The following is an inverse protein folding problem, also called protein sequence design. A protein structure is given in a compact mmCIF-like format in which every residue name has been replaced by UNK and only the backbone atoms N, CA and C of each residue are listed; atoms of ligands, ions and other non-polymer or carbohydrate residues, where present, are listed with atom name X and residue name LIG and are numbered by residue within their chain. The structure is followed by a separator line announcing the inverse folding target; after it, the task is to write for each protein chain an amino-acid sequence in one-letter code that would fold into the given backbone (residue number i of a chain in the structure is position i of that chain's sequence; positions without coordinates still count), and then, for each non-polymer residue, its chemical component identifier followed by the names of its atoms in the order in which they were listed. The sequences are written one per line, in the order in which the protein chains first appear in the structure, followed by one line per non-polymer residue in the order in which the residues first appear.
data_IF_606497644540
#
_entry.id   IF_606497644540
#
_cell.length_a   1.000
_cell.length_b   1.000
_cell.length_c   1.000
_cell.angle_alpha   90.00
_cell.angle_beta   90.00
_cell.angle_gamma   90.00
#
_symmetry.space_group_name_H-M   'P 1'
#
loop_
_entity.id
_entity.type
_entity.pdbx_description
1 polymer ?
#
# COMPACT_ATOMS: atom_id res chain seq x y z
N UNK A 1 -42.68 -3.08 -69.94
CA UNK A 1 -41.57 -3.50 -69.08
C UNK A 1 -40.35 -2.82 -68.21
N UNK A 2 -40.51 -1.44 -68.49
CA UNK A 2 -40.24 -0.48 -67.56
C UNK A 2 -40.38 0.04 -66.12
N UNK A 3 -41.38 -0.46 -65.60
CA UNK A 3 -41.71 0.63 -64.60
C UNK A 3 -40.55 -0.30 -63.59
N UNK A 4 -39.92 -1.31 -63.45
CA UNK A 4 -38.90 -2.11 -62.76
C UNK A 4 -37.73 -1.06 -61.95
N UNK A 5 -36.98 -0.21 -63.05
CA UNK A 5 -36.33 0.58 -62.62
C UNK A 5 -36.31 2.02 -61.50
N UNK A 6 -37.75 2.23 -61.85
CA UNK A 6 -37.99 3.53 -61.52
C UNK A 6 -38.77 3.34 -60.21
N UNK A 7 -38.97 2.76 -59.33
CA UNK A 7 -38.98 2.28 -58.18
C UNK A 7 -37.71 2.04 -57.26
N UNK A 8 -36.58 1.87 -57.92
CA UNK A 8 -35.35 1.92 -57.01
C UNK A 8 -34.59 2.67 -56.50
N UNK A 9 -35.16 4.09 -56.89
CA UNK A 9 -34.81 5.79 -56.57
C UNK A 9 -35.33 5.96 -55.32
N UNK A 10 -36.20 5.19 -54.64
CA UNK A 10 -36.90 5.32 -53.12
C UNK A 10 -36.20 3.80 -52.43
N UNK A 11 -36.09 2.95 -53.13
CA UNK A 11 -35.26 1.97 -52.01
C UNK A 11 -33.85 2.90 -51.86
N UNK A 12 -33.26 3.38 -52.94
CA UNK A 12 -31.70 3.78 -52.54
C UNK A 12 -32.02 4.57 -51.31
N UNK A 13 -33.04 5.57 -50.93
CA UNK A 13 -32.88 6.91 -50.69
C UNK A 13 -33.08 6.17 -48.98
N UNK A 14 -33.63 5.06 -48.87
CA UNK A 14 -34.12 4.13 -47.70
C UNK A 14 -32.71 3.12 -47.43
N UNK A 15 -32.18 2.82 -48.22
CA UNK A 15 -31.33 1.91 -47.71
C UNK A 15 -29.47 2.91 -47.16
N UNK A 16 -29.38 4.11 -47.62
CA UNK A 16 -28.71 4.85 -47.50
C UNK A 16 -29.23 5.78 -45.92
N UNK A 17 -30.10 5.68 -45.58
CA UNK A 17 -30.58 5.96 -44.38
C UNK A 17 -30.48 4.88 -43.09
N UNK A 18 -30.70 3.49 -43.77
CA UNK A 18 -30.37 2.64 -42.86
C UNK A 18 -28.84 2.11 -42.76
N UNK A 19 -27.92 2.47 -43.88
CA UNK A 19 -26.49 2.31 -43.82
C UNK A 19 -25.84 3.04 -42.86
N UNK A 20 -25.98 3.82 -42.64
CA UNK A 20 -25.78 5.54 -41.76
C UNK A 20 -26.03 5.29 -39.99
N UNK A 21 -27.04 4.19 -40.36
CA UNK A 21 -27.67 4.10 -38.80
C UNK A 21 -26.70 2.24 -38.55
N UNK A 22 -26.40 1.72 -39.35
CA UNK A 22 -25.50 0.61 -39.05
C UNK A 22 -24.74 0.55 -38.65
N UNK A 23 -24.17 1.71 -39.30
CA UNK A 23 -21.98 2.28 -39.51
C UNK A 23 -22.26 2.95 -37.88
N UNK A 24 -23.20 3.96 -37.23
CA UNK A 24 -23.38 4.38 -35.99
C UNK A 24 -23.47 3.47 -34.85
N UNK A 25 -23.90 2.75 -34.86
CA UNK A 25 -24.47 1.45 -34.14
C UNK A 25 -22.89 0.35 -34.23
N UNK A 26 -21.85 0.59 -35.03
CA UNK A 26 -20.79 -0.19 -34.93
C UNK A 26 -19.72 0.77 -34.49
N UNK A 27 -19.64 1.56 -34.81
CA UNK A 27 -19.05 2.90 -33.92
C UNK A 27 -19.38 3.02 -32.65
N UNK A 28 -20.38 2.63 -32.24
CA UNK A 28 -20.91 2.86 -30.65
C UNK A 28 -20.57 1.36 -29.74
N UNK A 29 -21.00 -0.05 -31.07
CA UNK A 29 -20.08 -1.01 -30.15
C UNK A 29 -18.67 -1.43 -30.21
N UNK A 30 -17.80 -0.70 -30.55
CA UNK A 30 -16.67 -0.61 -31.17
C UNK A 30 -16.20 0.18 -29.97
N UNK A 31 -16.63 1.76 -29.70
CA UNK A 31 -16.56 2.44 -28.36
C UNK A 31 -16.83 1.54 -27.02
N UNK A 32 -18.01 0.58 -26.89
CA UNK A 32 -18.01 0.28 -25.98
C UNK A 32 -17.48 -0.55 -25.56
N UNK A 33 -16.68 -1.78 -26.45
CA UNK A 33 -15.94 -2.83 -26.14
C UNK A 33 -14.69 -1.89 -25.78
N UNK A 34 -13.84 -1.02 -25.86
CA UNK A 34 -13.20 -0.15 -25.92
C UNK A 34 -12.67 0.43 -24.36
N UNK A 35 -14.22 0.36 -24.19
CA UNK A 35 -14.69 1.11 -22.26
C UNK A 35 -14.25 0.24 -21.55
N UNK A 36 -15.15 -0.86 -22.18
CA UNK A 36 -15.09 -2.30 -21.30
C UNK A 36 -13.87 -2.65 -21.18
N UNK A 37 -12.79 -2.85 -22.00
CA UNK A 37 -11.32 -3.14 -21.62
C UNK A 37 -10.47 -2.19 -20.81
N UNK A 38 -11.09 -1.14 -21.00
CA UNK A 38 -10.37 0.20 -20.06
C UNK A 38 -10.81 -0.47 -18.52
N UNK A 39 -12.25 -0.60 -18.05
CA UNK A 39 -12.77 -0.73 -17.23
C UNK A 39 -12.24 -2.21 -16.61
N UNK A 40 -12.21 -2.76 -17.17
CA UNK A 40 -11.39 -4.77 -16.90
C UNK A 40 -10.03 -4.19 -16.08
N UNK A 41 -9.02 -3.51 -16.88
CA UNK A 41 -8.01 -2.73 -16.39
C UNK A 41 -7.50 -2.10 -15.18
N UNK A 42 -8.41 -1.74 -15.54
CA UNK A 42 -8.83 -0.54 -13.94
C UNK A 42 -9.06 -1.13 -12.72
N UNK A 43 -9.89 -2.38 -13.07
CA UNK A 43 -10.26 -3.43 -11.72
C UNK A 43 -9.34 -4.25 -11.31
N UNK A 44 -8.61 -4.72 -12.60
CA UNK A 44 -7.45 -5.68 -12.19
C UNK A 44 -6.09 -4.73 -11.41
N UNK A 45 -6.06 -3.66 -11.72
CA UNK A 45 -5.01 -2.71 -11.25
C UNK A 45 -5.44 -2.44 -9.85
N UNK A 46 -6.53 -1.84 -9.59
CA UNK A 46 -7.28 -2.00 -8.09
C UNK A 46 -7.22 -2.96 -6.89
N UNK A 47 -7.09 -4.21 -7.68
CA UNK A 47 -7.56 -5.23 -7.06
C UNK A 47 -6.59 -6.01 -6.48
N UNK A 48 -5.32 -5.82 -7.64
CA UNK A 48 -3.78 -6.21 -7.38
C UNK A 48 -3.09 -5.63 -6.83
N UNK A 49 -2.70 -4.21 -7.13
CA UNK A 49 -1.89 -3.07 -6.40
C UNK A 49 -2.04 -2.59 -5.39
N UNK A 50 -3.67 -1.67 -6.07
CA UNK A 50 -4.61 -0.86 -4.83
C UNK A 50 -4.81 -1.63 -3.34
N UNK A 51 -5.50 -2.62 -3.26
CA UNK A 51 -5.95 -3.17 -2.18
C UNK A 51 -5.03 -3.82 -1.56
N UNK A 52 -4.45 -5.01 -2.69
CA UNK A 52 -3.08 -5.63 -2.12
C UNK A 52 -2.07 -4.87 -1.26
N UNK A 53 -1.48 -3.42 -1.69
CA UNK A 53 -0.96 -2.64 -1.25
C UNK A 53 -1.45 -1.96 0.24
N UNK A 54 -2.92 -1.84 -0.16
CA UNK A 54 -3.29 -1.39 1.71
C UNK A 54 -3.28 -2.26 3.02
N UNK A 55 -3.93 -3.48 2.05
CA UNK A 55 -3.52 -4.15 3.19
C UNK A 55 -2.49 -4.90 3.95
N UNK A 56 -1.57 -5.34 3.16
CA UNK A 56 0.07 -5.68 3.41
C UNK A 56 0.70 -4.52 4.07
N UNK A 57 0.20 -3.08 3.44
CA UNK A 57 1.04 -1.97 4.87
C UNK A 57 0.31 -1.90 5.93
N UNK A 58 -1.02 -2.04 6.39
CA UNK A 58 -1.64 -2.11 7.56
C UNK A 58 -1.07 -3.64 7.91
N UNK A 59 -0.57 -4.51 8.01
CA UNK A 59 0.10 -5.61 8.45
C UNK A 59 1.36 -5.10 8.86
N UNK A 60 1.94 -4.43 8.16
CA UNK A 60 3.34 -3.55 8.47
C UNK A 60 2.96 -2.44 9.98
N UNK A 61 1.76 -2.13 9.44
CA UNK A 61 1.49 -1.28 11.19
C UNK A 61 1.38 -2.03 12.26
N UNK A 62 0.35 -2.66 11.84
CA UNK A 62 0.29 -3.86 13.11
C UNK A 62 1.41 -4.34 13.65
N UNK A 63 2.43 -5.02 13.27
CA UNK A 63 3.38 -5.80 13.80
C UNK A 63 4.19 -4.65 14.27
N UNK A 64 4.39 -3.70 13.60
CA UNK A 64 5.60 -2.63 14.00
C UNK A 64 4.34 -1.76 15.60
N UNK A 65 3.66 -1.59 15.82
CA UNK A 65 2.69 -1.70 16.96
C UNK A 65 2.62 -2.75 17.91
N UNK A 66 2.87 -4.14 17.44
CA UNK A 66 3.08 -5.10 18.29
C UNK A 66 4.80 -5.03 19.11
N UNK A 67 5.84 -5.15 18.15
CA UNK A 67 7.09 -4.75 18.63
C UNK A 67 7.10 -3.13 19.47
N UNK A 68 6.70 -2.33 19.25
CA UNK A 68 6.88 -1.40 20.41
C UNK A 68 6.03 -1.74 21.78
N UNK A 69 4.94 -2.44 21.66
CA UNK A 69 4.03 -3.10 23.02
C UNK A 69 5.34 -3.63 23.54
N UNK A 70 6.21 -4.90 23.22
CA UNK A 70 6.77 -5.55 23.75
C UNK A 70 7.69 -4.84 24.41
N UNK A 71 8.49 -3.91 23.69
CA UNK A 71 9.46 -2.80 24.20
C UNK A 71 8.81 -2.77 26.21
N UNK A 72 7.78 -1.98 25.74
CA UNK A 72 6.92 -1.63 27.18
C UNK A 72 6.61 -2.60 27.93
N UNK A 73 6.68 -3.82 27.72
CA UNK A 73 6.14 -5.09 27.97
C UNK A 73 7.47 -5.67 29.19
N UNK A 74 8.60 -5.62 28.02
CA UNK A 74 9.97 -6.14 28.63
C UNK A 74 10.01 -4.90 29.77
N UNK A 75 10.20 -3.57 29.44
CA UNK A 75 10.37 -2.65 29.99
C UNK A 75 9.46 -2.57 31.73
N UNK A 76 8.45 -3.31 31.35
CA UNK A 76 7.37 -2.57 32.70
C UNK A 76 7.27 -4.17 33.56
N UNK A 77 7.99 -5.27 32.91
CA UNK A 77 7.49 -6.66 33.33
C UNK A 77 8.58 -6.53 34.56
N UNK A 78 8.32 -6.91 35.93
CA UNK A 78 9.21 -6.99 37.09
C UNK A 78 10.37 -7.93 37.68
N UNK A 79 10.49 -8.91 37.19
CA UNK A 79 11.58 -10.01 36.65
C UNK A 79 11.90 -10.67 35.51
N UNK A 80 13.04 -10.98 36.18
CA UNK A 80 14.05 -11.13 34.59
C UNK A 80 13.55 -12.36 34.08
N UNK A 81 12.96 -13.21 34.38
CA UNK A 81 12.44 -14.82 33.59
C UNK A 81 11.85 -13.49 32.47
N UNK A 82 10.86 -12.67 33.16
CA UNK A 82 9.97 -12.18 32.32
C UNK A 82 10.65 -11.57 31.32
N UNK A 83 11.20 -10.36 31.56
CA UNK A 83 11.69 -9.50 30.60
C UNK A 83 12.98 -10.42 29.84
N UNK A 84 13.44 -11.64 29.66
CA UNK A 84 13.98 -12.51 28.81
C UNK A 84 12.79 -13.22 28.25
N UNK A 85 11.98 -13.23 28.63
CA UNK A 85 10.54 -14.00 27.42
C UNK A 85 10.13 -12.73 26.47
N UNK A 86 10.32 -11.40 27.31
CA UNK A 86 9.55 -10.52 26.50
C UNK A 86 10.34 -9.96 25.02
N UNK A 87 11.83 -10.32 25.45
CA UNK A 87 12.94 -10.21 24.72
C UNK A 87 12.72 -11.01 23.53
N UNK A 88 12.59 -12.25 24.61
CA UNK A 88 12.83 -13.01 23.25
C UNK A 88 11.07 -13.04 21.97
N UNK A 89 10.25 -13.10 22.71
CA UNK A 89 9.33 -12.37 21.72
C UNK A 89 9.37 -11.57 21.05
N UNK A 90 10.04 -10.16 21.61
CA UNK A 90 10.10 -8.84 20.62
C UNK A 90 11.38 -9.46 19.27
N UNK A 91 12.03 -10.37 19.38
CA UNK A 91 12.94 -10.91 18.30
C UNK A 91 12.09 -11.56 17.11
N UNK A 92 11.16 -12.28 17.72
CA UNK A 92 10.16 -13.07 16.71
C UNK A 92 8.74 -12.14 16.22
N UNK A 93 8.71 -10.91 17.18
CA UNK A 93 7.52 -10.06 16.43
C UNK A 93 8.44 -8.84 15.34
N UNK A 94 9.61 -8.96 15.59
CA UNK A 94 10.72 -8.25 14.83
C UNK A 94 11.11 -8.71 13.10
N UNK A 95 11.01 -10.31 13.07
CA UNK A 95 10.83 -11.36 12.28
C UNK A 95 9.91 -10.91 11.44
N UNK A 96 8.22 -11.24 11.80
CA UNK A 96 7.11 -11.00 11.66
C UNK A 96 7.03 -9.40 10.92
N UNK A 97 7.73 -8.73 11.48
CA UNK A 97 7.65 -7.07 10.65
C UNK A 97 8.78 -6.63 9.50
N UNK A 98 9.84 -7.28 9.35
CA UNK A 98 10.48 -8.01 8.02
C UNK A 98 9.60 -8.72 7.34
N UNK A 99 8.87 -10.11 7.57
CA UNK A 99 8.20 -10.52 6.78
C UNK A 99 7.05 -9.75 6.20
N UNK A 100 6.17 -9.04 6.98
CA UNK A 100 5.27 -7.74 6.45
C UNK A 100 6.07 -6.82 5.54
N UNK A 101 7.18 -6.23 5.83
CA UNK A 101 7.61 -5.11 5.11
C UNK A 101 7.99 -5.96 3.87
N UNK A 102 8.46 -7.28 3.13
CA UNK A 102 9.07 -7.89 2.34
C UNK A 102 7.69 -8.05 1.36
N UNK A 103 6.62 -8.26 2.12
CA UNK A 103 5.06 -8.22 1.42
C UNK A 103 4.57 -7.84 0.94
N UNK A 104 4.94 -5.83 1.85
CA UNK A 104 4.33 -5.10 1.15
C UNK A 104 5.05 -4.62 -0.16
N UNK A 105 6.58 -4.92 -0.22
CA UNK A 105 7.61 -4.65 -0.78
C UNK A 105 7.32 -5.58 -2.49
N UNK A 106 6.51 -6.82 -2.20
CA UNK A 106 5.93 -7.47 -2.98
C UNK A 106 4.29 -7.01 -4.22
N UNK A 107 4.39 -6.14 -3.55
CA UNK A 107 2.68 -6.06 -3.70
C UNK A 107 2.83 -4.80 -4.96
N UNK A 108 4.05 -5.10 -5.28
CA UNK A 108 4.07 -3.10 -6.68
C UNK A 108 3.30 -1.76 -5.96
N UNK A 109 4.12 -1.55 -4.49
CA UNK A 109 3.13 -0.54 -4.00
C UNK A 109 3.30 0.53 -4.71
N UNK A 110 1.98 1.50 -4.30
CA UNK A 110 2.88 3.02 -5.23
C UNK A 110 3.52 3.96 -4.29
N UNK A 111 4.28 3.53 -3.52
CA UNK A 111 5.38 4.17 -2.77
C UNK A 111 6.84 4.19 -3.69
N UNK A 112 7.36 5.01 -3.62
CA UNK A 112 8.48 5.55 -4.64
C UNK A 112 9.58 4.65 -3.73
N UNK A 113 10.74 4.23 -4.39
CA UNK A 113 12.20 3.24 -3.91
C UNK A 113 12.40 4.12 -2.55
N UNK A 114 12.69 5.94 -2.74
CA UNK A 114 13.08 6.60 -1.93
C UNK A 114 12.45 6.66 -0.63
N UNK A 115 11.21 6.50 -0.86
CA UNK A 115 10.24 6.30 0.28
C UNK A 115 10.36 4.99 1.20
N UNK A 116 10.06 3.88 0.26
CA UNK A 116 10.67 2.68 1.01
C UNK A 116 12.25 2.37 1.44
N UNK A 117 12.84 3.11 1.20
CA UNK A 117 14.73 3.16 1.40
C UNK A 117 14.50 3.84 2.90
N UNK A 118 13.69 5.41 2.98
CA UNK A 118 13.58 6.02 4.01
C UNK A 118 12.94 5.50 5.24
N UNK A 119 11.55 4.22 5.07
CA UNK A 119 11.37 3.45 5.84
C UNK A 119 12.16 2.83 6.69
N UNK A 120 12.99 1.68 5.57
CA UNK A 120 13.74 0.71 5.99
C UNK A 120 15.16 1.22 6.85
N UNK A 121 15.63 2.57 6.39
CA UNK A 121 16.67 2.89 7.15
C UNK A 121 16.11 3.45 9.06
N UNK A 122 14.61 3.99 8.96
CA UNK A 122 14.07 4.33 10.31
C UNK A 122 13.59 3.25 10.74
N UNK A 123 13.53 2.15 10.58
CA UNK A 123 13.11 0.72 10.96
C UNK A 123 14.81 0.46 11.64
N UNK A 124 16.38 0.43 10.98
CA UNK A 124 17.27 0.11 11.14
C UNK A 124 17.30 0.69 12.27
N UNK A 125 17.33 2.68 12.63
CA UNK A 125 17.85 3.39 13.53
C UNK A 125 16.85 2.89 14.92
N UNK A 126 15.46 2.30 14.68
CA UNK A 126 14.82 2.17 15.58
C UNK A 126 15.06 1.01 16.16
N UNK A 127 15.77 -0.32 15.72
CA UNK A 127 16.31 -1.55 16.16
C UNK A 127 17.35 -1.52 17.24
N UNK A 128 18.43 -0.36 16.39
CA UNK A 128 19.36 0.41 16.97
C UNK A 128 19.25 1.32 18.46
N UNK A 129 18.18 1.92 18.51
CA UNK A 129 17.96 2.22 19.96
C UNK A 129 17.39 1.61 20.57
N UNK A 130 16.42 0.68 20.35
CA UNK A 130 15.76 -0.35 21.26
C UNK A 130 17.37 -1.35 21.81
N UNK A 131 18.32 -2.17 21.14
CA UNK A 131 19.66 -2.78 21.47
C UNK A 131 19.84 -1.99 22.65
N UNK A 132 20.00 -0.08 22.94
CA UNK A 132 20.00 0.27 23.57
C UNK A 132 20.03 0.17 25.35
N UNK A 133 18.29 -0.22 24.60
CA UNK A 133 17.37 -0.28 25.87
C UNK A 133 17.02 -1.60 26.59
N UNK A 134 17.18 -2.74 25.64
CA UNK A 134 17.80 -3.88 26.07
C UNK A 134 17.90 -4.59 27.61
N UNK A 135 19.78 -3.56 27.87
CA UNK A 135 20.56 -4.14 28.99
C UNK A 135 19.55 -2.93 30.17
N UNK A 136 18.97 -2.14 29.97
CA UNK A 136 18.50 -0.85 30.81
C UNK A 136 17.21 -1.68 31.32
N UNK A 137 16.11 -2.64 30.79
CA UNK A 137 15.38 -3.17 30.81
C UNK A 137 15.51 -4.22 31.62
N UNK A 138 16.88 -5.41 31.13
CA UNK A 138 17.31 -6.45 32.29
C UNK A 138 17.62 -5.64 33.38
N UNK A 139 18.37 -4.50 33.49
CA UNK A 139 18.47 -3.92 35.27
C UNK A 139 17.23 -2.96 35.58
N UNK A 140 16.21 -3.78 35.24
CA UNK A 140 15.00 -2.49 35.72
C UNK A 140 15.18 -1.11 36.20
N UNK A 141 15.80 -0.79 35.66
CA UNK A 141 15.95 0.81 35.31
C UNK A 141 15.33 1.78 34.81
N UNK A 142 14.10 1.77 35.14
CA UNK A 142 12.49 2.48 35.02
C UNK A 142 13.07 3.85 34.38
N UNK A 143 14.01 4.63 35.43
CA UNK A 143 14.85 6.26 35.42
C UNK A 143 15.49 6.39 33.83
N UNK A 144 16.06 5.09 33.62
CA UNK A 144 16.52 5.33 32.47
C UNK A 144 15.62 4.88 31.16
N UNK A 145 14.23 4.36 30.95
CA UNK A 145 13.58 3.87 30.45
C UNK A 145 12.79 5.24 29.93
N UNK A 146 12.33 6.00 30.74
CA UNK A 146 11.38 7.50 30.67
C UNK A 146 11.16 8.09 29.09
N UNK A 147 9.87 8.24 29.35
CA UNK A 147 9.00 8.75 27.58
C UNK A 147 9.56 10.11 26.83
N UNK A 148 10.65 10.75 28.00
CA UNK A 148 11.81 12.00 27.33
C UNK A 148 13.18 11.61 26.39
N UNK A 149 12.87 10.31 26.11
CA UNK A 149 13.66 9.87 24.90
C UNK A 149 13.44 10.54 23.92
N UNK A 150 14.47 11.40 23.12
CA UNK A 150 13.88 12.00 22.37
C UNK A 150 13.07 10.71 20.48
N UNK A 151 11.90 11.34 20.20
CA UNK A 151 11.60 10.36 18.73
C UNK A 151 12.84 9.95 18.20
N UNK A 152 12.69 8.91 17.46
CA UNK A 152 14.03 8.80 16.42
C UNK A 152 14.09 9.84 15.27
N UNK A 153 14.57 10.27 14.77
CA UNK A 153 14.79 11.25 13.98
C UNK A 153 13.68 10.87 12.56
N UNK A 154 12.94 11.86 12.58
CA UNK A 154 12.03 11.09 11.18
C UNK A 154 12.44 11.33 10.09
N UNK A 155 12.50 10.43 9.26
CA UNK A 155 13.17 10.37 7.89
C UNK A 155 12.73 11.65 6.83
N UNK A 156 14.30 12.49 6.42
CA UNK A 156 14.04 13.57 5.51
C UNK A 156 12.68 14.08 4.61
N UNK A 157 12.37 12.75 4.38
CA UNK A 157 11.31 13.20 3.65
C UNK A 157 10.09 13.50 4.07
N UNK A 158 9.90 13.74 5.35
CA UNK A 158 8.92 14.26 6.22
C UNK A 158 8.79 15.48 6.39
N UNK A 159 9.93 16.03 6.45
CA UNK A 159 10.34 17.38 6.85
C UNK A 159 10.16 18.47 5.65
N UNK A 160 10.48 17.65 4.41
CA UNK A 160 9.77 18.67 2.96
C UNK A 160 8.05 18.65 3.08
N UNK A 161 7.46 17.98 3.29
CA UNK A 161 6.08 18.13 3.47
C UNK A 161 5.50 18.90 4.21
N UNK A 162 5.78 18.93 5.54
CA UNK A 162 5.88 20.08 6.55
C UNK A 162 5.92 21.53 6.04
N UNK A 163 7.12 21.79 5.10
CA UNK A 163 7.22 22.62 4.68
C UNK A 163 6.91 23.57 3.50
N UNK A 164 5.64 22.52 2.90
CA UNK A 164 4.90 22.66 1.63
C UNK A 164 4.02 23.27 2.51
N UNK A 165 3.04 23.26 3.01
CA UNK A 165 2.13 23.45 4.06
C UNK A 165 2.32 24.38 4.57
N UNK A 166 3.02 25.28 5.02
CA UNK A 166 2.98 26.58 5.25
C UNK A 166 3.75 27.75 4.39
#
# INVERSE_FOLDING_TARGET
MFARVRDLRVSSKLFARFGIVSILLIIVSVLAISRLGTAQANMDYLSTSGIASVDTIDKVQIAFSVVRSDIADAALTPDAAGTTAAINQLATDQTALDAAWAAYLGTSPASSDTQQAAYTTALADYRTAVQTLIPLAQANDLSGLSPNAPPPPLPPQQKSLTRSLL
#
